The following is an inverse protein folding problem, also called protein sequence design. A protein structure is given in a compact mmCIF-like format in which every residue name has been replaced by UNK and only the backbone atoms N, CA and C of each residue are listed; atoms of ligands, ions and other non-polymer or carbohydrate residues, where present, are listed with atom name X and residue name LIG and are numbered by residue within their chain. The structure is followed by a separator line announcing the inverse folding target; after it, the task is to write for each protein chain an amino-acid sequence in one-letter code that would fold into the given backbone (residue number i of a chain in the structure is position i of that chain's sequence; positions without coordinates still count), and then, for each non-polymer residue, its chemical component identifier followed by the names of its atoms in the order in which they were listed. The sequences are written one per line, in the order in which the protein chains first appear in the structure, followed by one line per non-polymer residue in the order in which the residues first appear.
data_IF_987022948966
#
_entry.id   IF_987022948966
#
_cell.length_a   1.000
_cell.length_b   1.000
_cell.length_c   1.000
_cell.angle_alpha   90.00
_cell.angle_beta   90.00
_cell.angle_gamma   90.00
#
_symmetry.space_group_name_H-M   'P 1'
#
loop_
_entity.id
_entity.type
_entity.pdbx_description
1 polymer ?
#
# COMPACT_ATOMS: atom_id res chain seq x y z
N UNK A 1 -19.63 6.48 10.22
CA UNK A 1 -17.53 5.71 10.03
C UNK A 1 -17.10 7.28 10.01
N UNK A 2 -16.29 7.20 10.77
CA UNK A 2 -15.47 8.24 11.06
C UNK A 2 -14.48 7.82 10.57
N UNK A 3 -13.47 9.33 9.52
CA UNK A 3 -12.54 9.69 8.83
C UNK A 3 -11.05 8.58 9.60
N UNK A 4 -10.69 8.80 10.64
CA UNK A 4 -10.18 8.35 11.45
C UNK A 4 -10.02 6.76 11.63
N UNK A 5 -11.71 6.18 11.40
CA UNK A 5 -11.29 4.74 11.74
C UNK A 5 -11.51 3.98 9.98
N UNK A 6 -11.71 5.03 9.25
CA UNK A 6 -11.71 4.43 7.62
C UNK A 6 -9.91 4.56 7.48
N UNK A 7 -9.01 5.27 7.87
CA UNK A 7 -7.54 5.41 7.60
C UNK A 7 -7.11 3.66 8.79
N UNK A 8 -7.67 3.43 9.77
CA UNK A 8 -7.20 2.49 10.48
C UNK A 8 -7.68 1.27 9.98
N UNK A 9 -8.84 0.99 9.39
CA UNK A 9 -9.21 0.18 8.71
C UNK A 9 -8.42 -0.20 7.49
N UNK A 10 -8.34 1.10 6.77
CA UNK A 10 -7.21 0.75 5.26
C UNK A 10 -5.93 0.35 5.41
N UNK A 11 -5.53 1.30 6.56
CA UNK A 11 -4.11 0.71 6.82
C UNK A 11 -3.72 -0.96 7.51
N UNK A 12 -4.52 -1.38 7.78
CA UNK A 12 -4.38 -2.78 8.20
C UNK A 12 -4.91 -3.55 7.35
N UNK A 13 -5.34 -3.15 6.34
CA UNK A 13 -5.53 -4.19 5.13
C UNK A 13 -4.28 -4.28 4.42
N UNK A 14 -3.90 -2.72 3.98
CA UNK A 14 -2.55 -2.46 2.95
C UNK A 14 -1.55 -3.34 3.84
N UNK A 15 -1.26 -3.12 5.08
CA UNK A 15 -0.67 -3.90 5.59
C UNK A 15 -0.99 -5.14 5.76
N UNK A 16 -2.02 -5.78 5.78
CA UNK A 16 -1.87 -7.60 6.08
C UNK A 16 -1.76 -7.82 4.54
N UNK A 17 -2.02 -6.97 3.15
CA UNK A 17 -1.72 -8.07 1.69
C UNK A 17 -0.15 -7.57 1.74
N UNK A 18 0.36 -6.57 2.37
CA UNK A 18 1.47 -6.39 1.35
C UNK A 18 2.80 -7.12 2.44
N UNK A 19 2.07 -7.73 3.52
CA UNK A 19 2.91 -8.10 4.19
C UNK A 19 2.75 -9.90 3.69
N UNK A 20 1.52 -9.71 3.38
CA UNK A 20 1.45 -11.56 2.74
C UNK A 20 2.35 -12.33 2.39
N UNK A 21 3.14 -13.72 2.62
CA UNK A 21 3.75 -14.17 2.03
C UNK A 21 5.31 -13.94 2.17
N UNK A 22 5.30 -12.51 3.48
CA UNK A 22 7.07 -12.23 3.81
C UNK A 22 7.18 -12.78 5.02
N UNK A 23 8.38 -12.88 5.36
CA UNK A 23 9.27 -12.98 6.33
C UNK A 23 8.87 -12.24 7.89
N UNK A 24 8.79 -12.67 9.03
CA UNK A 24 8.33 -11.88 10.21
C UNK A 24 8.99 -10.25 10.18
N UNK A 25 10.55 -10.63 9.72
CA UNK A 25 11.94 -9.30 9.92
C UNK A 25 10.95 -8.32 8.64
N UNK A 26 10.78 -8.78 7.47
CA UNK A 26 10.57 -8.01 5.78
C UNK A 26 9.04 -7.29 6.07
N UNK A 27 7.92 -8.41 6.98
CA UNK A 27 7.09 -7.74 7.26
C UNK A 27 6.72 -6.42 8.22
N UNK A 28 7.99 -6.71 9.10
CA UNK A 28 8.30 -5.45 10.29
C UNK A 28 8.55 -3.73 9.18
N UNK A 29 9.67 -4.49 8.42
CA UNK A 29 9.87 -3.40 7.24
C UNK A 29 8.90 -3.26 6.59
N UNK A 30 8.12 -3.70 5.67
CA UNK A 30 7.01 -3.31 5.10
C UNK A 30 6.06 -2.31 5.78
N UNK A 31 5.60 -3.18 7.22
CA UNK A 31 4.58 -2.25 7.94
C UNK A 31 4.62 -0.95 8.22
N UNK A 32 6.78 -0.36 8.38
CA UNK A 32 7.22 0.51 8.31
C UNK A 32 6.88 1.23 7.31
N UNK A 33 6.78 1.27 5.89
CA UNK A 33 6.29 1.71 5.06
C UNK A 33 5.29 1.87 4.65
N UNK A 34 4.19 1.06 4.83
CA UNK A 34 3.06 1.43 4.74
C UNK A 34 2.60 2.43 5.64
N UNK A 35 3.07 2.39 6.68
CA UNK A 35 2.93 4.01 7.96
C UNK A 35 3.04 4.71 7.47
N UNK A 36 4.56 5.10 6.94
CA UNK A 36 5.05 6.40 6.26
C UNK A 36 3.92 6.55 5.13
N UNK A 37 3.49 5.95 3.89
CA UNK A 37 2.35 6.06 3.11
C UNK A 37 1.58 6.77 3.56
N UNK A 38 0.96 5.83 4.75
CA UNK A 38 -0.92 6.90 5.36
C UNK A 38 -0.31 7.87 5.89
N UNK A 39 0.72 8.03 6.76
CA UNK A 39 1.09 9.35 7.05
C UNK A 39 1.31 10.16 6.16
N UNK A 40 2.25 10.49 5.06
CA UNK A 40 2.12 10.88 3.80
C UNK A 40 1.64 11.67 2.76
N UNK A 41 0.80 10.19 2.60
CA UNK A 41 -0.16 10.33 1.35
C UNK A 41 -1.70 10.70 1.85
N UNK A 42 -1.62 9.68 2.26
CA UNK A 42 -3.18 9.22 3.32
C UNK A 42 -3.69 10.33 3.65
N UNK A 43 -2.93 10.71 4.84
CA UNK A 43 -3.61 11.77 5.97
C UNK A 43 -4.38 12.95 5.18
N UNK A 44 -3.36 13.74 3.97
CA UNK A 44 -3.90 14.86 3.27
C UNK A 44 -4.82 14.56 2.47
N UNK A 45 -5.51 13.33 2.22
CA UNK A 45 -7.05 13.52 1.90
C UNK A 45 -8.13 13.74 2.10
N UNK A 46 -9.26 14.18 1.44
CA UNK A 46 -10.50 14.60 1.61
C UNK A 46 -11.46 12.72 2.25
N UNK A 47 -11.89 12.61 3.09
CA UNK A 47 -12.79 11.37 3.22
C UNK A 47 -13.46 10.68 1.92
N UNK A 48 -13.96 11.81 1.09
CA UNK A 48 -14.14 10.62 -0.49
C UNK A 48 -13.25 10.47 -1.05
N UNK A 49 -11.51 11.01 -1.43
CA UNK A 49 -10.68 10.46 -2.00
C UNK A 49 -10.42 9.49 -1.60
N UNK A 50 -10.39 8.78 -0.10
CA UNK A 50 -10.26 7.92 1.08
C UNK A 50 -10.74 6.64 0.33
N UNK A 51 -11.98 7.09 0.34
CA UNK A 51 -13.34 5.95 -0.39
C UNK A 51 -13.08 5.94 -1.41
N UNK A 52 -12.29 6.46 -2.59
CA UNK A 52 -12.17 5.79 -4.02
C UNK A 52 -10.88 5.67 -3.88
N UNK A 53 -9.82 6.05 -3.68
CA UNK A 53 -8.07 5.03 -3.38
C UNK A 53 -8.29 3.91 -2.63
N UNK A 54 -8.85 4.18 -1.73
CA UNK A 54 -9.03 2.97 -0.83
C UNK A 54 -9.86 1.82 -1.07
N UNK A 55 -11.00 2.12 -1.89
CA UNK A 55 -12.51 1.46 -2.07
C UNK A 55 -12.14 -0.01 -1.85
N UNK A 56 -10.76 -0.56 -2.43
CA UNK A 56 -10.59 -1.79 -2.89
C UNK A 56 -9.43 -2.26 -2.07
N UNK A 57 -8.48 -3.46 -1.12
CA UNK A 57 -7.63 -3.61 -0.89
C UNK A 57 -6.26 -3.65 -2.54
N UNK A 58 -7.14 -4.26 -3.58
CA UNK A 58 -6.49 -4.19 -4.44
C UNK A 58 -5.75 -2.71 -4.85
N UNK A 59 -6.74 -1.52 -5.05
CA UNK A 59 -6.45 -0.35 -5.05
C UNK A 59 -5.35 0.19 -4.71
N UNK A 60 -5.94 0.13 -3.05
CA UNK A 60 -5.15 0.25 -2.04
C UNK A 60 -3.09 -0.22 -2.34
N UNK A 61 -3.39 -1.38 -2.66
CA UNK A 61 -1.96 -1.63 -2.55
C UNK A 61 -1.45 -1.49 -4.24
N UNK A 62 -1.77 -1.27 -5.52
CA UNK A 62 -1.66 -0.87 -6.26
C UNK A 62 -0.85 0.43 -6.09
N UNK A 63 -1.62 1.51 -5.64
CA UNK A 63 -1.16 3.02 -4.93
C UNK A 63 -0.27 3.15 -4.15
N UNK A 64 0.48 1.85 -2.99
CA UNK A 64 1.21 1.73 -2.77
C UNK A 64 2.31 1.47 -2.86
N UNK A 65 2.16 0.57 -4.17
CA UNK A 65 3.47 -0.18 -4.76
C UNK A 65 3.70 1.11 -5.43
N UNK A 66 3.01 2.01 -6.40
CA UNK A 66 3.65 3.06 -6.52
C UNK A 66 4.18 3.75 -5.61
N UNK A 67 4.37 3.93 -4.75
CA UNK A 67 4.70 4.91 -3.85
C UNK A 67 5.93 4.45 -3.47
N UNK A 68 5.94 2.82 -3.40
CA UNK A 68 7.36 2.27 -2.90
C UNK A 68 8.34 2.22 -4.24
N UNK A 69 7.63 2.58 -5.72
CA UNK A 69 8.34 2.62 -6.37
C UNK A 69 8.99 3.94 -6.66
N UNK A 70 8.68 5.16 -6.69
CA UNK A 70 8.88 6.24 -6.27
C UNK A 70 9.75 6.87 -5.08
N UNK A 71 9.99 6.41 -3.73
CA UNK A 71 9.75 6.70 -2.66
C UNK A 71 11.43 5.45 -2.41
N UNK A 72 11.70 4.31 -2.34
CA UNK A 72 12.19 3.27 -1.81
C UNK A 72 12.79 2.79 -2.94
N UNK A 73 13.13 3.80 -4.12
CA UNK A 73 13.91 2.68 -5.07
C UNK A 73 13.78 1.11 -5.67
N UNK A 74 12.53 0.65 -4.93
CA UNK A 74 12.19 -1.29 -5.02
C UNK A 74 12.09 -0.80 -6.54
N UNK A 75 12.88 -2.00 -6.97
CA UNK A 75 12.56 -2.16 -8.66
C UNK A 75 10.99 -2.77 -8.71
N UNK A 76 10.29 -1.53 -9.30
CA UNK A 76 9.17 -2.21 -9.74
C UNK A 76 8.83 -2.17 -11.08
N UNK A 77 8.18 -3.22 -11.04
CA UNK A 77 7.87 -4.07 -12.43
C UNK A 77 7.30 -2.61 -13.52
N UNK A 78 7.65 -2.09 -14.55
CA UNK A 78 7.02 -0.93 -15.08
C UNK A 78 5.58 -1.53 -15.48
N UNK A 79 5.17 -0.94 -15.66
CA UNK A 79 2.96 -0.96 -16.57
C UNK A 79 2.60 -2.47 -17.04
N UNK A 80 3.48 -2.90 -17.60
CA UNK A 80 3.80 -3.73 -18.41
C UNK A 80 3.51 -5.65 -17.85
N UNK A 81 4.05 -5.17 -16.56
CA UNK A 81 4.13 -6.81 -15.74
C UNK A 81 3.27 -6.79 -14.78
N UNK A 82 2.48 -5.86 -14.86
CA UNK A 82 0.89 -6.29 -13.89
C UNK A 82 0.18 -6.84 -14.16
N UNK A 83 -0.43 -7.39 -15.81
CA UNK A 83 -1.11 -7.70 -16.75
C UNK A 83 -0.83 -9.54 -16.46
N UNK A 84 0.54 -9.79 -16.50
CA UNK A 84 1.07 -11.28 -16.19
C UNK A 84 1.04 -11.73 -14.73
N UNK A 85 0.80 -11.26 -13.36
CA UNK A 85 0.49 -11.62 -12.28
C UNK A 85 2.14 -11.39 -11.91
N UNK A 86 3.45 -11.15 -12.78
CA UNK A 86 4.84 -11.62 -12.14
C UNK A 86 5.36 -10.27 -11.62
N UNK A 87 4.46 -9.37 -11.12
CA UNK A 87 5.04 -8.64 -10.67
C UNK A 87 4.65 -8.44 -8.65
N UNK A 88 5.83 -9.56 -8.41
CA UNK A 88 6.19 -9.76 -6.99
C UNK A 88 7.21 -8.43 -6.46
N UNK A 89 6.87 -7.76 -5.41
CA UNK A 89 7.66 -7.24 -4.69
C UNK A 89 9.15 -8.09 -4.51
N UNK A 90 9.81 -8.02 -5.23
CA UNK A 90 11.36 -8.63 -4.99
C UNK A 90 11.65 -8.02 -3.88
N UNK A 91 11.77 -9.28 -2.40
CA UNK A 91 12.07 -8.74 -1.06
C UNK A 91 13.68 -8.91 -1.20
#
# INVERSE_FOLDING_TARGET
MNRQNLMDQAQKIVTLYACRGLEEQKCEEMTRWVERFFRDHVSRLSRSEIMDRLATPMKALHWFSGYLCNTANFRCCSKAAADDGTCRLAA
#
